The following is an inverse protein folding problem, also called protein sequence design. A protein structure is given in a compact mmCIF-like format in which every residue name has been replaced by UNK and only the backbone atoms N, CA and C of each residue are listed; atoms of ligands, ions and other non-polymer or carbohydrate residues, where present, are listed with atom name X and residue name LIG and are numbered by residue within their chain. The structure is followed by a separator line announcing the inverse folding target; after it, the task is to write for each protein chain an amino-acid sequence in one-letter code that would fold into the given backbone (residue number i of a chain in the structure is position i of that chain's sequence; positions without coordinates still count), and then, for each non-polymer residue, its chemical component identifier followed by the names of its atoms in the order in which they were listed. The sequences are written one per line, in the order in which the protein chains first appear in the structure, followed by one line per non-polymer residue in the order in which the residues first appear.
data_IF_431137427808
#
_entry.id   IF_431137427808
#
_cell.length_a   1.000
_cell.length_b   1.000
_cell.length_c   1.000
_cell.angle_alpha   90.00
_cell.angle_beta   90.00
_cell.angle_gamma   90.00
#
_symmetry.space_group_name_H-M   'P 1'
#
loop_
_entity.id
_entity.type
_entity.pdbx_description
1 polymer ?
#
# COMPACT_ATOMS: atom_id res chain seq x y z
N UNK A 1 -3.56 -23.16 -4.13
CA UNK A 1 -2.57 -22.94 -4.66
C UNK A 1 -2.22 -21.23 -4.02
N UNK A 2 -1.13 -20.87 -4.13
CA UNK A 2 -1.16 -19.39 -3.03
C UNK A 2 -1.48 -18.52 -3.58
N UNK A 3 -2.78 -17.66 -2.95
CA UNK A 3 -3.25 -16.69 -3.75
C UNK A 3 -2.79 -15.39 -2.88
N UNK A 4 -2.68 -14.15 -2.66
CA UNK A 4 -2.71 -12.88 -2.11
C UNK A 4 -2.96 -11.71 -2.25
N UNK A 5 -3.75 -11.22 -1.63
CA UNK A 5 -4.23 -9.70 -1.81
C UNK A 5 -3.21 -8.73 -1.41
N UNK A 6 -3.31 -7.79 -1.43
CA UNK A 6 -2.26 -6.52 -1.12
C UNK A 6 -2.84 -5.06 -0.99
N UNK A 7 -3.61 -4.93 -1.85
CA UNK A 7 -4.76 -3.50 -2.31
C UNK A 7 -5.94 -3.79 -2.00
N UNK A 8 -7.06 -3.09 -2.24
CA UNK A 8 -8.64 -2.93 -2.09
C UNK A 8 -9.23 -1.57 -2.19
N UNK A 9 -10.21 -1.03 -2.91
CA UNK A 9 -10.94 -0.16 -2.68
C UNK A 9 -12.09 -0.28 -2.96
N UNK A 10 -13.15 0.74 -2.13
CA UNK A 10 -14.40 0.31 -2.63
C UNK A 10 -14.83 1.94 -3.40
N UNK A 11 -15.73 1.79 -4.41
CA UNK A 11 -15.49 2.80 -5.63
C UNK A 11 -17.23 3.03 -5.07
N UNK A 12 -17.35 4.71 -5.37
CA UNK A 12 -18.62 5.08 -5.10
C UNK A 12 -19.77 4.80 -5.65
N UNK A 13 -20.28 3.84 -6.16
CA UNK A 13 -20.91 2.59 -6.35
C UNK A 13 -21.27 1.47 -6.24
N UNK A 14 -20.48 1.21 -4.71
CA UNK A 14 -20.34 0.42 -3.65
C UNK A 14 -19.89 -1.06 -4.18
N UNK A 15 -19.01 -0.92 -4.97
CA UNK A 15 -17.59 -2.14 -5.74
C UNK A 15 -16.83 -1.88 -5.10
N UNK A 16 -16.54 -3.46 -4.65
CA UNK A 16 -14.91 -3.78 -4.04
C UNK A 16 -14.07 -4.06 -5.19
N UNK A 17 -13.13 -3.68 -5.14
CA UNK A 17 -12.58 -4.43 -5.79
C UNK A 17 -11.14 -3.90 -4.69
N UNK A 18 -9.90 -5.61 -5.50
CA UNK A 18 -8.61 -5.90 -4.76
C UNK A 18 -7.91 -6.40 -5.88
N UNK A 19 -6.70 -6.89 -5.57
CA UNK A 19 -5.43 -7.03 -6.37
C UNK A 19 -4.79 -7.55 -5.56
N UNK A 20 -3.62 -8.47 -6.37
CA UNK A 20 -2.33 -8.97 -5.96
C UNK A 20 -1.74 -10.05 -6.54
N UNK A 21 -1.71 -11.27 -6.37
CA UNK A 21 -1.68 -12.46 -6.92
C UNK A 21 -2.10 -13.91 -7.18
N UNK A 22 -1.77 -14.58 -8.01
CA UNK A 22 -2.27 -16.30 -7.45
C UNK A 22 -1.26 -17.01 -8.20
N UNK A 23 -0.90 -18.22 -7.63
CA UNK A 23 0.09 -19.17 -8.21
C UNK A 23 -1.20 -20.16 -9.04
N UNK A 24 -2.31 -19.91 -9.47
CA UNK A 24 -3.30 -20.69 -10.02
C UNK A 24 -3.70 -20.30 -11.05
N UNK A 25 -5.21 -20.44 -11.46
CA UNK A 25 -6.12 -20.40 -11.91
C UNK A 25 -7.54 -20.06 -11.70
N UNK A 26 -7.78 -19.02 -11.00
CA UNK A 26 -8.78 -18.12 -10.47
C UNK A 26 -9.43 -18.22 -11.56
N UNK A 27 -9.41 -17.81 -12.61
CA UNK A 27 -10.80 -17.39 -13.72
C UNK A 27 -10.36 -18.28 -15.57
N UNK A 28 -8.92 -18.36 -15.11
CA UNK A 28 -8.10 -18.26 -16.48
C UNK A 28 -7.05 -19.34 -16.63
N UNK A 29 -6.46 -19.18 -17.21
CA UNK A 29 -5.21 -20.20 -17.21
C UNK A 29 -3.86 -19.36 -17.08
N UNK A 30 -3.26 -19.75 -15.54
CA UNK A 30 -1.80 -19.50 -15.56
C UNK A 30 -0.90 -19.53 -16.46
N UNK A 31 0.22 -18.21 -16.79
CA UNK A 31 0.74 -18.01 -17.92
C UNK A 31 1.88 -18.54 -17.04
N UNK A 32 2.12 -19.12 -16.41
CA UNK A 32 3.96 -19.40 -15.49
C UNK A 32 3.57 -19.57 -14.29
N UNK A 33 4.72 -18.70 -13.98
CA UNK A 33 4.92 -18.11 -12.24
C UNK A 33 3.33 -17.51 -11.55
N UNK A 34 3.91 -16.63 -10.39
CA UNK A 34 2.50 -15.88 -9.97
C UNK A 34 1.80 -15.08 -10.94
N UNK A 35 0.73 -14.81 -11.25
CA UNK A 35 0.04 -14.02 -12.34
C UNK A 35 -0.85 -12.85 -10.83
N UNK A 36 -0.56 -11.49 -11.73
CA UNK A 36 -1.59 -10.36 -11.06
C UNK A 36 -2.95 -10.69 -11.38
N UNK A 37 -3.46 -10.86 -10.30
CA UNK A 37 -4.91 -10.92 -10.39
C UNK A 37 -5.65 -9.72 -9.98
N UNK A 38 -7.10 -9.10 -10.45
CA UNK A 38 -7.98 -8.21 -10.39
C UNK A 38 -9.10 -8.79 -9.91
N UNK A 39 -10.02 -8.34 -8.95
CA UNK A 39 -11.06 -8.93 -8.86
C UNK A 39 -12.38 -7.66 -8.23
N UNK A 40 -13.45 -7.76 -8.61
CA UNK A 40 -14.80 -6.67 -8.52
C UNK A 40 -15.54 -7.28 -7.74
N UNK A 41 -16.25 -7.07 -6.71
CA UNK A 41 -17.34 -7.58 -6.27
C UNK A 41 -18.26 -7.00 -5.46
N UNK A 42 -19.24 -6.95 -5.32
CA UNK A 42 -20.41 -6.10 -4.64
C UNK A 42 -20.03 -6.17 -3.33
N UNK A 43 -20.92 -5.27 -2.53
CA UNK A 43 -20.62 -5.38 -0.92
C UNK A 43 -21.26 -6.32 0.32
N UNK A 44 -21.99 -7.71 -0.52
CA UNK A 44 -22.79 -8.54 -0.29
C UNK A 44 -21.83 -9.73 -0.92
N UNK A 45 -20.38 -9.56 -1.31
CA UNK A 45 -19.75 -11.06 -1.58
C UNK A 45 -20.27 -11.66 -3.00
N UNK A 46 -21.17 -11.16 -4.05
CA UNK A 46 -21.14 -11.50 -5.07
C UNK A 46 -20.43 -10.98 -5.73
N UNK A 47 -19.64 -11.64 -7.07
CA UNK A 47 -18.19 -11.54 -7.70
C UNK A 47 -18.91 -10.63 -9.14
N UNK A 48 -17.89 -9.76 -9.21
CA UNK A 48 -18.50 -9.36 -10.39
C UNK A 48 -17.15 -9.63 -11.75
N UNK A 49 -16.43 -8.64 -11.79
CA UNK A 49 -15.55 -9.37 -13.01
C UNK A 49 -14.07 -9.43 -12.02
N UNK A 50 -13.56 -10.91 -12.80
CA UNK A 50 -11.86 -10.82 -12.46
C UNK A 50 -10.83 -10.71 -13.91
N UNK A 51 -9.79 -10.21 -13.49
CA UNK A 51 -8.73 -9.76 -14.65
C UNK A 51 -7.50 -11.04 -13.63
N UNK A 52 -7.17 -12.15 -14.69
CA UNK A 52 -5.62 -12.60 -14.17
C UNK A 52 -4.75 -12.21 -15.77
N UNK A 53 -3.53 -11.67 -15.23
CA UNK A 53 -2.68 -11.43 -16.12
C UNK A 53 -1.31 -11.45 -16.05
N UNK A 54 -0.01 -12.12 -16.48
CA UNK A 54 0.94 -12.35 -16.11
C UNK A 54 1.84 -12.78 -17.08
N UNK A 55 2.86 -12.82 -17.38
CA UNK A 55 4.10 -13.53 -18.16
C UNK A 55 4.59 -14.83 -17.74
N UNK A 56 5.12 -15.25 -18.24
CA UNK A 56 5.79 -16.48 -17.97
C UNK A 56 6.34 -16.65 -16.50
N UNK A 57 7.21 -15.88 -16.22
CA UNK A 57 7.66 -15.48 -14.91
C UNK A 57 6.53 -15.10 -13.59
N UNK A 58 7.36 -14.89 -12.52
CA UNK A 58 6.14 -14.56 -11.29
C UNK A 58 6.10 -12.84 -11.81
N UNK A 59 4.41 -12.33 -11.64
CA UNK A 59 4.07 -11.20 -11.96
C UNK A 59 2.89 -10.82 -10.35
N UNK A 60 3.28 -9.72 -9.64
CA UNK A 60 2.67 -9.68 -8.32
C UNK A 60 2.18 -7.78 -7.97
N UNK A 61 1.24 -7.64 -8.10
CA UNK A 61 0.53 -6.25 -7.79
C UNK A 61 0.63 -5.79 -6.37
N UNK A 62 1.00 -4.98 -5.79
CA UNK A 62 1.14 -4.43 -4.63
C UNK A 62 0.34 -2.70 -4.64
N UNK A 63 -0.32 -2.48 -5.36
CA UNK A 63 -1.05 -1.07 -5.45
C UNK A 63 -2.28 -1.71 -6.01
N UNK A 64 -3.39 -0.06 -6.14
CA UNK A 64 -4.51 -0.29 -6.58
C UNK A 64 -5.49 1.08 -6.18
N UNK A 65 -5.66 1.94 -7.26
CA UNK A 65 -6.39 2.55 -6.89
C UNK A 65 -7.72 2.93 -8.48
N UNK A 66 -8.98 3.89 -7.53
CA UNK A 66 -9.60 4.04 -8.73
C UNK A 66 -9.44 5.84 -8.93
N UNK A 67 -10.14 5.96 -10.04
CA UNK A 67 -10.57 7.39 -10.51
C UNK A 67 -11.71 7.54 -10.23
N UNK A 68 -12.45 8.53 -10.52
CA UNK A 68 -13.47 9.50 -10.09
C UNK A 68 -14.97 8.27 -11.53
N UNK A 69 -13.86 8.02 -12.39
CA UNK A 69 -15.55 7.17 -13.17
C UNK A 69 -14.77 6.11 -12.92
N UNK A 70 -14.14 5.24 -11.81
CA UNK A 70 -14.20 3.78 -11.55
C UNK A 70 -13.56 3.32 -12.21
N UNK A 71 -12.54 3.77 -12.97
CA UNK A 71 -11.64 3.31 -13.78
C UNK A 71 -10.10 2.80 -12.57
N UNK A 72 -9.85 1.37 -12.87
CA UNK A 72 -9.29 0.58 -11.69
C UNK A 72 -7.63 0.55 -12.51
N UNK A 73 -6.89 1.22 -11.63
CA UNK A 73 -4.92 1.28 -11.46
C UNK A 73 -4.82 0.07 -10.84
N UNK A 74 -4.00 -0.84 -11.66
CA UNK A 74 -3.39 -1.88 -10.87
C UNK A 74 -1.86 -1.80 -10.87
N UNK A 75 -0.82 -1.74 -9.92
CA UNK A 75 0.23 -1.11 -10.23
C UNK A 75 1.47 -2.41 -9.16
N UNK A 76 2.23 -2.72 -10.05
CA UNK A 76 3.03 -4.06 -9.10
C UNK A 76 5.05 -4.43 -10.26
N UNK A 77 5.32 -5.24 -10.09
CA UNK A 77 6.41 -5.81 -10.62
C UNK A 77 6.03 -6.74 -12.00
N UNK A 78 6.66 -7.00 -12.63
CA UNK A 78 6.80 -8.15 -13.62
C UNK A 78 8.48 -8.97 -13.64
N UNK A 79 8.47 -9.79 -13.53
CA UNK A 79 9.76 -10.40 -13.96
C UNK A 79 9.98 -11.01 -15.46
N UNK A 80 9.06 -11.36 -16.05
CA UNK A 80 8.79 -11.65 -17.52
C UNK A 80 8.42 -10.35 -18.26
N UNK A 81 8.00 -10.39 -19.80
CA UNK A 81 7.51 -10.01 -20.75
C UNK A 81 5.90 -9.56 -20.42
N UNK A 82 5.41 -8.36 -19.95
CA UNK A 82 4.13 -8.72 -19.35
C UNK A 82 2.94 -7.75 -20.54
N UNK A 83 2.10 -8.49 -20.92
CA UNK A 83 1.10 -8.21 -21.87
C UNK A 83 1.62 -7.44 -23.09
N UNK A 84 2.43 -8.35 -23.61
CA UNK A 84 3.08 -7.70 -24.71
C UNK A 84 4.11 -6.37 -24.48
N UNK A 85 4.60 -6.05 -22.91
CA UNK A 85 5.81 -5.59 -22.95
C UNK A 85 7.11 -5.63 -23.20
N UNK A 86 8.34 -5.35 -22.59
CA UNK A 86 9.25 -5.77 -22.80
C UNK A 86 10.01 -5.91 -21.31
N UNK A 87 10.32 -6.99 -20.88
CA UNK A 87 10.90 -6.82 -19.84
C UNK A 87 12.95 -6.03 -20.11
N UNK A 88 12.93 -5.53 -19.07
CA UNK A 88 14.57 -4.86 -18.82
C UNK A 88 15.09 -5.36 -17.87
N UNK A 89 16.07 -6.28 -17.63
CA UNK A 89 16.77 -6.32 -16.47
C UNK A 89 16.06 -7.68 -15.94
N UNK A 90 15.88 -7.80 -13.93
CA UNK A 90 15.27 -8.97 -13.98
C UNK A 90 13.81 -9.01 -12.91
N UNK A 91 13.61 -7.61 -13.33
CA UNK A 91 11.91 -7.00 -12.84
C UNK A 91 11.81 -5.75 -13.28
N UNK A 92 10.34 -5.66 -13.62
CA UNK A 92 9.96 -4.28 -14.32
C UNK A 92 8.67 -3.43 -13.53
N UNK A 93 8.62 -2.39 -12.98
CA UNK A 93 7.58 -1.99 -13.20
C UNK A 93 6.02 -1.92 -13.84
N UNK A 94 4.85 -2.69 -13.56
CA UNK A 94 3.93 -2.85 -14.61
C UNK A 94 2.94 -1.54 -13.56
N UNK A 95 2.04 -1.17 -14.94
CA UNK A 95 1.13 -0.80 -14.61
C UNK A 95 -0.11 -0.78 -15.17
N UNK A 96 -1.44 -1.98 -15.10
CA UNK A 96 -2.75 -1.86 -15.74
C UNK A 96 -3.67 -1.06 -15.00
N UNK A 97 -4.66 -0.45 -16.26
CA UNK A 97 -5.96 0.10 -16.42
C UNK A 97 -7.03 -0.09 -17.33
N UNK A 98 -7.97 -0.73 -16.34
CA UNK A 98 -8.90 -1.31 -16.39
C UNK A 98 -10.46 -0.34 -16.70
N UNK A 99 -11.51 -0.01 -17.47
CA UNK A 99 -12.61 0.92 -16.92
C UNK A 99 -13.55 -0.08 -16.17
N UNK A 100 -14.24 0.44 -15.52
CA UNK A 100 -15.48 0.14 -14.62
C UNK A 100 -16.04 -1.46 -14.86
N UNK A 101 -16.10 -1.55 -15.94
CA UNK A 101 -16.71 -2.87 -16.88
C UNK A 101 -16.26 -3.92 -16.37
N UNK A 102 -14.31 -3.91 -16.25
CA UNK A 102 -13.09 -4.71 -16.28
C UNK A 102 -12.35 -4.89 -17.51
N UNK A 103 -12.53 -4.30 -18.14
CA UNK A 103 -12.40 -4.22 -19.78
C UNK A 103 -10.67 -3.44 -19.81
N UNK A 104 -10.00 -4.18 -20.08
CA UNK A 104 -8.45 -3.49 -19.75
C UNK A 104 -8.35 -2.68 -21.22
N UNK A 105 -8.04 -1.20 -20.80
CA UNK A 105 -7.76 -0.24 -21.87
C UNK A 105 -6.03 -0.36 -22.26
N UNK A 106 -5.10 -0.23 -21.08
CA UNK A 106 -3.97 -0.35 -21.10
C UNK A 106 -3.13 -0.67 -20.51
N UNK A 107 -1.92 -1.67 -20.43
CA UNK A 107 -1.02 -1.54 -19.87
C UNK A 107 0.93 -1.06 -20.38
N UNK A 108 1.26 -0.76 -19.30
CA UNK A 108 2.69 -0.15 -19.55
C UNK A 108 3.67 -1.22 -18.08
N UNK A 109 4.64 -1.51 -19.09
CA UNK A 109 5.78 -1.56 -18.55
C UNK A 109 7.09 -0.87 -18.47
N UNK A 110 8.03 -0.68 -17.46
CA UNK A 110 9.24 0.13 -17.52
C UNK A 110 9.81 -0.37 -16.48
N UNK A 111 10.90 -0.27 -16.57
CA UNK A 111 12.36 -0.40 -15.84
C UNK A 111 13.71 0.10 -16.25
N UNK A 112 14.79 -0.57 -15.43
CA UNK A 112 16.05 -0.27 -15.69
C UNK A 112 16.68 -2.20 -15.63
N UNK A 113 18.19 -2.01 -16.38
CA UNK A 113 18.80 -3.32 -16.44
C UNK A 113 19.02 -4.07 -14.68
N UNK A 114 18.52 -3.28 -13.54
CA UNK A 114 18.09 -3.94 -12.23
C UNK A 114 16.64 -3.91 -12.38
N UNK A 115 16.53 -4.92 -10.98
CA UNK A 115 14.74 -4.59 -10.80
C UNK A 115 14.20 -3.32 -10.14
N UNK A 116 13.43 -3.18 -10.66
CA UNK A 116 12.61 -2.33 -10.46
C UNK A 116 10.76 -2.77 -9.83
N UNK A 117 10.64 -2.08 -8.75
CA UNK A 117 9.04 -2.42 -8.60
C UNK A 117 8.58 -1.49 -7.50
N UNK A 118 6.85 -0.87 -8.05
CA UNK A 118 5.72 -0.20 -7.85
C UNK A 118 5.69 -0.63 -6.47
N UNK A 119 5.04 -0.19 -5.41
CA UNK A 119 4.68 -1.01 -4.45
C UNK A 119 3.29 -0.09 -4.09
N UNK A 120 2.99 1.41 -4.42
CA UNK A 120 1.66 1.95 -4.38
C UNK A 120 1.38 2.42 -5.83
N UNK A 121 -0.06 2.81 -6.15
CA UNK A 121 -0.21 3.84 -6.67
C UNK A 121 -1.62 4.59 -6.39
N UNK A 122 -1.65 5.84 -6.72
CA UNK A 122 -2.68 6.68 -6.68
C UNK A 122 -3.46 6.99 -7.72
N UNK A 123 -4.65 7.74 -8.19
CA UNK A 123 -5.13 7.94 -9.26
C UNK A 123 -6.20 9.49 -8.94
N UNK A 124 -5.88 10.26 -10.07
CA UNK A 124 -6.51 12.03 -9.91
C UNK A 124 -7.67 11.86 -10.54
N UNK A 125 -8.73 12.57 -10.91
CA UNK A 125 -10.21 12.43 -11.34
C UNK A 125 -9.41 13.15 -12.97
N UNK A 126 -8.64 13.44 -13.77
CA UNK A 126 -8.21 13.66 -14.95
C UNK A 126 -7.60 12.12 -15.00
N UNK A 127 -8.06 10.81 -14.70
CA UNK A 127 -7.43 9.87 -14.77
C UNK A 127 -5.47 9.67 -14.98
N UNK A 128 -5.14 10.66 -14.72
CA UNK A 128 -3.42 10.36 -14.30
C UNK A 128 -2.79 9.29 -13.56
N UNK A 129 -2.04 8.67 -13.23
CA UNK A 129 -1.71 7.85 -12.05
C UNK A 129 -0.09 8.18 -11.76
N UNK A 130 -0.05 7.76 -10.50
CA UNK A 130 1.14 7.76 -9.43
C UNK A 130 1.41 7.08 -8.97
N UNK A 131 2.79 6.79 -8.80
CA UNK A 131 3.10 5.38 -8.61
C UNK A 131 4.56 5.44 -7.37
N UNK A 132 5.05 5.06 -6.53
CA UNK A 132 6.01 5.01 -6.34
C UNK A 132 5.94 3.59 -5.20
N UNK A 133 7.73 3.45 -4.66
CA UNK A 133 8.30 2.25 -4.96
C UNK A 133 9.91 1.99 -5.04
N UNK A 134 10.54 1.66 -5.30
CA UNK A 134 12.31 1.41 -5.54
C UNK A 134 12.59 1.14 -6.80
N UNK A 135 13.75 1.36 -6.95
CA UNK A 135 14.28 0.94 -8.43
C UNK A 135 15.89 0.96 -8.13
N UNK A 136 16.97 0.08 -8.45
CA UNK A 136 18.12 -0.41 -8.91
C UNK A 136 18.78 0.75 -9.63
N UNK A 137 18.15 1.38 -10.41
CA UNK A 137 19.18 1.86 -11.67
C UNK A 137 18.48 3.29 -11.97
N UNK A 138 19.05 3.81 -12.77
CA UNK A 138 18.55 5.21 -13.63
C UNK A 138 17.73 5.29 -14.38
N UNK A 139 15.94 4.63 -13.52
CA UNK A 139 14.35 4.90 -14.14
C UNK A 139 14.24 5.94 -14.42
N UNK A 140 14.36 5.78 -15.78
CA UNK A 140 13.87 7.45 -16.89
C UNK A 140 14.50 8.09 -16.88
N UNK A 141 16.13 7.89 -17.10
CA UNK A 141 17.22 8.94 -17.36
C UNK A 141 17.28 9.50 -16.04
N UNK A 142 17.15 9.10 -14.88
CA UNK A 142 17.17 9.51 -13.46
C UNK A 142 18.62 8.96 -13.29
N UNK A 143 19.28 9.24 -12.22
CA UNK A 143 20.42 8.85 -11.58
C UNK A 143 20.67 8.20 -10.55
N UNK A 144 20.65 7.12 -10.58
CA UNK A 144 20.60 6.41 -8.96
C UNK A 144 21.78 6.92 -7.68
N UNK A 145 21.55 6.94 -6.96
CA UNK A 145 22.66 7.76 -5.82
C UNK A 145 22.26 6.54 -4.84
N UNK A 146 23.43 5.35 -4.65
CA UNK A 146 23.02 4.66 -3.79
C UNK A 146 22.50 2.96 -4.27
N UNK A 147 22.24 2.19 -3.54
CA UNK A 147 21.95 0.84 -3.97
C UNK A 147 20.46 0.96 -4.73
N UNK A 148 19.50 1.67 -3.86
CA UNK A 148 18.47 1.87 -3.66
C UNK A 148 17.80 3.50 -4.00
N UNK A 149 17.30 3.79 -5.19
CA UNK A 149 16.78 4.59 -5.01
C UNK A 149 14.99 4.69 -4.50
N UNK A 150 14.15 5.58 -4.26
CA UNK A 150 12.97 5.83 -3.69
C UNK A 150 12.41 6.24 -4.99
N UNK A 151 11.22 6.02 -6.15
CA UNK A 151 11.15 6.72 -6.87
C UNK A 151 9.59 7.62 -6.65
N UNK A 152 8.86 8.02 -7.51
CA UNK A 152 7.59 8.81 -8.02
C UNK A 152 7.48 8.87 -9.16
N UNK A 153 6.29 8.26 -10.15
CA UNK A 153 6.53 8.11 -11.16
C UNK A 153 4.94 8.76 -11.37
N UNK A 154 4.71 9.65 -12.75
CA UNK A 154 3.14 10.06 -13.18
C UNK A 154 3.09 9.08 -14.51
N UNK A 155 2.37 8.73 -14.68
CA UNK A 155 1.22 8.12 -15.88
C UNK A 155 0.34 8.54 -16.03
N UNK A 156 0.06 9.05 -17.73
CA UNK A 156 -1.19 9.62 -18.09
C UNK A 156 -2.38 8.84 -18.28
N UNK A 157 -3.45 9.74 -18.85
CA UNK A 157 -4.43 8.72 -19.02
C UNK A 157 -4.34 7.86 -19.91
N UNK A 158 -3.77 8.15 -21.00
CA UNK A 158 -3.31 7.29 -21.94
C UNK A 158 -2.38 6.28 -21.74
N UNK A 159 -1.61 5.78 -20.55
CA UNK A 159 -0.51 5.10 -20.36
C UNK A 159 0.84 5.58 -20.64
N UNK A 160 1.30 6.87 -20.79
CA UNK A 160 2.38 7.31 -20.90
C UNK A 160 3.10 8.16 -19.73
N UNK A 161 4.42 7.74 -19.58
CA UNK A 161 4.84 8.30 -18.34
C UNK A 161 5.20 9.91 -18.83
N UNK A 162 4.98 10.25 -18.06
CA UNK A 162 5.11 11.43 -18.00
C UNK A 162 6.39 12.24 -17.42
N UNK A 163 6.72 12.04 -16.06
CA UNK A 163 7.76 12.16 -15.59
C UNK A 163 8.06 10.99 -14.42
N UNK A 164 9.11 10.89 -13.92
CA UNK A 164 10.06 10.25 -12.55
C UNK A 164 10.93 10.94 -12.19
N UNK A 165 10.56 11.05 -10.86
CA UNK A 165 11.50 11.38 -9.57
C UNK A 165 12.53 9.96 -8.99
N UNK A 166 13.73 10.41 -8.73
CA UNK A 166 14.34 9.57 -7.61
C UNK A 166 14.85 10.01 -6.76
N UNK A 167 14.96 9.48 -5.43
CA UNK A 167 15.78 10.10 -4.57
C UNK A 167 16.40 9.37 -3.38
N UNK A 168 17.72 9.58 -3.50
CA UNK A 168 18.58 8.24 -2.75
C UNK A 168 19.73 9.39 -2.29
N UNK A 169 20.91 8.75 -1.88
CA UNK A 169 21.94 8.97 -0.82
C UNK A 169 22.98 8.15 -1.05
N UNK A 170 24.28 8.99 -1.17
CA UNK A 170 25.41 8.40 -1.22
C UNK A 170 25.95 7.02 0.18
N UNK A 171 26.09 5.97 -0.29
CA UNK A 171 25.97 4.79 0.44
C UNK A 171 25.05 4.40 1.09
N UNK A 172 23.84 4.81 0.57
CA UNK A 172 22.00 4.72 0.94
C UNK A 172 21.93 2.81 0.45
N UNK A 173 21.66 2.16 1.31
CA UNK A 173 21.50 0.99 0.57
C UNK A 173 20.06 0.33 0.95
N UNK A 174 19.16 1.09 1.44
CA UNK A 174 17.55 1.17 1.69
C UNK A 174 17.11 2.56 1.38
N UNK A 175 16.07 2.36 0.27
CA UNK A 175 15.26 3.58 0.02
C UNK A 175 14.18 2.94 -0.59
N UNK A 176 12.96 3.29 -0.51
CA UNK A 176 11.13 3.08 -0.98
C UNK A 176 10.28 3.38 -0.40
N UNK A 177 9.65 3.48 -1.91
CA UNK A 177 8.01 4.25 -1.49
C UNK A 177 7.42 3.19 -1.21
N UNK A 178 6.59 3.42 -0.53
CA UNK A 178 5.25 1.94 0.29
C UNK A 178 3.79 2.78 0.14
N UNK A 179 3.75 3.82 -0.02
CA UNK A 179 2.50 4.64 0.33
C UNK A 179 2.20 5.75 -1.10
N UNK A 180 1.52 6.22 -1.96
CA UNK A 180 1.00 7.09 -2.30
C UNK A 180 -0.73 7.18 -2.59
N UNK A 181 -1.06 9.28 -1.75
CA UNK A 181 -1.89 9.82 -2.36
C UNK A 181 -2.07 10.74 -3.00
N UNK A 182 -3.18 10.92 -3.49
CA UNK A 182 -3.70 12.74 -4.23
C UNK A 182 -4.30 13.30 -3.51
N UNK A 183 -4.35 14.38 -3.06
CA UNK A 183 -4.95 15.41 -2.21
C UNK A 183 -6.21 15.99 -3.48
N UNK A 184 -7.01 17.34 -2.78
CA UNK A 184 -7.83 17.37 -4.29
C UNK A 184 -7.45 18.51 -5.01
N UNK A 185 -6.24 19.31 -4.16
CA UNK A 185 -5.88 19.79 -5.06
C UNK A 185 -5.09 19.32 -6.07
N UNK A 186 -4.63 17.99 -6.33
CA UNK A 186 -3.85 17.57 -7.24
C UNK A 186 -2.26 17.61 -6.84
N UNK A 187 -1.82 17.66 -5.57
CA UNK A 187 -0.87 17.38 -4.46
C UNK A 187 -0.82 16.15 -4.54
N UNK A 188 0.57 15.65 -4.82
CA UNK A 188 0.83 14.24 -4.95
C UNK A 188 1.70 13.74 -2.93
N UNK A 189 1.46 13.19 -2.52
CA UNK A 189 1.88 12.54 -1.16
C UNK A 189 2.39 10.85 -1.04
N UNK A 190 3.78 11.21 -1.23
CA UNK A 190 4.31 10.16 -1.21
C UNK A 190 5.27 9.58 0.01
N UNK A 191 4.93 8.31 0.76
CA UNK A 191 5.60 7.75 1.66
C UNK A 191 6.37 6.52 1.90
N UNK A 192 7.24 6.45 2.53
CA UNK A 192 8.27 5.48 2.42
C UNK A 192 9.38 4.99 3.81
N UNK A 193 9.98 4.71 3.32
CA UNK A 193 11.32 4.48 4.24
C UNK A 193 12.91 5.28 3.45
N UNK A 194 14.03 5.46 4.07
CA UNK A 194 15.12 5.66 3.91
C UNK A 194 16.18 5.26 5.06
N UNK A 195 17.00 4.77 4.49
CA UNK A 195 18.76 4.57 6.07
C UNK A 195 19.35 5.94 5.71
N UNK A 196 19.60 6.46 4.87
CA UNK A 196 20.45 7.33 5.14
C UNK A 196 19.46 8.87 4.94
N UNK A 197 19.82 9.84 4.64
CA UNK A 197 19.48 11.40 3.91
C UNK A 197 18.43 11.47 2.87
N UNK A 198 17.32 11.76 2.90
CA UNK A 198 16.21 12.03 1.97
C UNK A 198 15.80 13.29 1.75
N UNK A 199 16.38 13.43 0.34
CA UNK A 199 16.03 14.92 -0.07
C UNK A 199 16.96 15.92 0.48
N UNK A 200 17.84 16.04 1.65
CA UNK A 200 18.36 16.71 2.25
C UNK A 200 18.23 16.75 3.39
N UNK A 201 16.94 16.27 4.02
CA UNK A 201 16.77 15.98 5.36
C UNK A 201 17.99 15.41 6.19
N UNK A 202 18.52 15.22 7.47
CA UNK A 202 18.88 14.53 8.44
C UNK A 202 18.15 13.49 8.94
N UNK A 203 18.92 12.60 9.31
CA UNK A 203 18.35 11.17 10.32
C UNK A 203 19.42 10.95 11.37
N UNK A 204 18.45 10.80 11.97
CA UNK A 204 19.10 10.08 13.40
C UNK A 204 19.57 8.92 13.75
N UNK A 205 20.65 8.50 14.11
CA UNK A 205 21.15 6.74 13.65
C UNK A 205 21.16 6.31 12.69
N UNK A 206 21.14 4.96 12.28
CA UNK A 206 21.61 4.36 11.38
C UNK A 206 20.53 3.45 10.13
N UNK A 207 19.53 3.76 11.09
CA UNK A 207 18.22 2.54 10.78
C UNK A 207 17.62 3.25 9.66
N UNK A 208 16.68 2.38 8.98
CA UNK A 208 15.74 3.14 8.13
C UNK A 208 14.89 4.05 9.04
N UNK A 209 14.22 5.28 8.33
CA UNK A 209 13.29 6.57 8.74
C UNK A 209 12.40 6.81 7.76
N UNK A 210 11.36 7.14 8.72
CA UNK A 210 9.78 7.33 7.47
C UNK A 210 10.49 8.92 7.00
N UNK A 211 10.17 8.11 6.43
CA UNK A 211 9.81 9.73 4.75
C UNK A 211 8.30 10.03 4.05
N UNK A 212 8.36 11.51 4.01
CA UNK A 212 7.41 12.04 3.56
C UNK A 212 7.78 12.76 2.61
N UNK A 213 7.05 12.69 1.53
CA UNK A 213 7.39 13.82 -0.38
C UNK A 213 6.28 14.26 -0.18
N UNK A 214 6.05 15.65 -0.52
CA UNK A 214 4.86 16.14 -1.12
C UNK A 214 5.24 17.16 -2.26
N UNK A 215 4.91 16.97 -3.25
CA UNK A 215 5.24 17.89 -4.57
C UNK A 215 3.80 17.99 -5.38
N UNK A 216 3.37 19.26 -6.42
CA UNK A 216 2.27 19.53 -7.44
C UNK A 216 2.19 18.16 -8.07
N UNK A 217 1.54 18.53 -8.73
CA UNK A 217 1.05 17.69 -10.24
C UNK A 217 2.36 17.40 -11.64
N UNK A 218 3.29 18.74 -11.28
CA UNK A 218 4.56 18.95 -12.37
C UNK A 218 6.01 18.46 -11.28
N UNK A 219 6.23 17.73 -10.33
CA UNK A 219 6.73 17.31 -9.56
C UNK A 219 7.58 18.65 -8.88
N UNK A 220 7.02 19.90 -8.83
CA UNK A 220 7.31 20.82 -7.92
C UNK A 220 7.47 20.51 -7.04
N UNK A 221 8.54 19.96 -5.81
CA UNK A 221 8.55 20.18 -4.80
C UNK A 221 8.21 21.30 -3.63
N UNK A 222 7.11 20.93 -2.58
CA UNK A 222 6.28 21.91 -2.16
C UNK A 222 7.20 21.35 -0.54
N UNK A 223 7.46 20.53 0.08
CA UNK A 223 8.24 20.56 0.85
C UNK A 223 8.50 18.58 1.12
N UNK A 224 9.74 18.15 2.07
CA UNK A 224 9.83 16.85 2.25
C UNK A 224 9.87 16.54 3.47
N UNK A 225 9.72 15.09 4.21
CA UNK A 225 10.16 14.99 5.75
C UNK A 225 10.81 13.95 5.95
N UNK A 226 11.62 14.26 6.97
CA UNK A 226 12.04 12.59 7.29
C UNK A 226 11.87 12.66 9.11
N UNK A 227 11.40 11.10 9.36
CA UNK A 227 11.00 11.13 10.71
C UNK A 227 11.74 9.85 11.24
N UNK A 228 12.87 10.40 11.95
CA UNK A 228 13.60 9.03 12.65
C UNK A 228 14.10 9.13 14.47
N UNK A 229 13.87 7.79 14.99
CA UNK A 229 14.51 7.73 15.96
C UNK A 229 16.17 6.83 15.99
N UNK A 230 16.88 6.55 16.94
CA UNK A 230 17.67 5.77 17.16
C UNK A 230 17.36 4.51 16.43
N UNK A 231 16.50 4.04 15.82
CA UNK A 231 15.86 2.67 16.19
C UNK A 231 14.62 2.58 14.67
N UNK A 232 14.65 1.19 14.02
CA UNK A 232 14.05 1.42 12.65
C UNK A 232 12.80 2.10 12.70
N UNK A 233 12.31 2.75 11.82
CA UNK A 233 10.97 3.44 11.54
C UNK A 233 10.87 3.45 10.16
N UNK A 234 9.55 2.87 9.70
CA UNK A 234 9.30 2.84 8.22
C UNK A 234 7.63 3.06 7.92
N UNK A 235 7.38 4.27 6.90
CA UNK A 235 5.92 4.48 6.57
C UNK A 235 5.45 3.26 5.65
N UNK A 236 4.62 2.38 5.88
CA UNK A 236 3.99 1.77 4.86
C UNK A 236 2.35 2.55 3.88
N UNK A 237 1.68 3.13 4.82
CA UNK A 237 0.35 3.61 4.34
C UNK A 237 0.22 5.71 3.90
N UNK A 238 -0.17 5.76 3.00
CA UNK A 238 -0.78 7.21 3.57
C UNK A 238 -2.46 7.44 2.81
N UNK A 239 -3.11 8.49 3.56
CA UNK A 239 -4.19 8.74 3.10
C UNK A 239 -4.52 10.30 3.15
N UNK A 240 -5.41 10.85 2.79
CA UNK A 240 -5.78 12.47 2.49
C UNK A 240 -7.20 12.40 2.79
N UNK A 241 -7.35 13.19 3.43
CA UNK A 241 -8.94 14.10 3.89
C UNK A 241 -8.77 15.67 3.61
N UNK A 242 -9.24 16.20 2.39
CA UNK A 242 -9.06 17.62 2.31
C UNK A 242 -7.54 17.62 2.12
N UNK A 243 -6.88 18.86 3.55
CA UNK A 243 -5.59 19.16 3.23
C UNK A 243 -4.90 18.51 4.61
N UNK A 244 -5.20 16.97 5.31
CA UNK A 244 -5.32 16.70 6.15
C UNK A 244 -4.23 15.25 5.80
N UNK A 245 -3.11 15.32 6.02
CA UNK A 245 -2.19 13.98 5.88
C UNK A 245 -2.52 12.84 6.87
N UNK A 246 -2.30 11.89 6.66
CA UNK A 246 -2.55 10.73 7.61
C UNK A 246 -1.75 9.61 6.74
N UNK A 247 -0.52 8.80 7.74
CA UNK A 247 0.63 7.94 7.74
C UNK A 247 0.80 7.10 8.94
N UNK A 248 0.70 5.86 8.43
CA UNK A 248 0.77 4.82 9.10
C UNK A 248 1.90 3.84 8.76
N UNK A 249 2.64 3.01 9.47
CA UNK A 249 3.76 2.50 9.70
C UNK A 249 4.05 1.72 10.98
N UNK A 250 5.54 1.16 10.78
CA UNK A 250 5.83 0.33 11.99
C UNK A 250 7.20 1.27 12.39
N UNK A 251 7.53 1.59 14.39
CA UNK A 251 8.44 1.73 14.79
C UNK A 251 9.06 1.16 15.80
N UNK A 252 10.23 0.72 16.08
CA UNK A 252 10.78 -0.01 16.97
C UNK A 252 11.31 1.45 18.13
N UNK A 253 11.08 2.22 17.65
CA UNK A 253 11.46 3.37 18.78
C UNK A 253 10.07 4.43 19.23
N UNK A 254 10.46 5.26 19.78
CA UNK A 254 9.62 6.34 20.23
C UNK A 254 9.47 7.20 19.34
N UNK A 255 8.02 7.38 18.38
CA UNK A 255 7.65 8.46 17.81
C UNK A 255 6.79 9.10 18.10
N UNK A 256 6.44 9.33 19.37
CA UNK A 256 5.34 10.75 20.02
C UNK A 256 4.30 9.67 20.68
N UNK A 257 4.15 8.46 20.98
CA UNK A 257 4.24 7.68 21.72
C UNK A 257 4.80 6.93 22.72
N UNK A 258 4.38 6.03 23.60
CA UNK A 258 4.79 5.52 23.84
C UNK A 258 4.81 3.53 23.41
N UNK A 259 6.26 3.39 23.17
CA UNK A 259 6.67 2.26 23.12
C UNK A 259 6.27 0.92 24.08
N UNK A 260 5.54 -0.30 23.32
CA UNK A 260 5.05 -1.19 24.23
C UNK A 260 5.62 -2.56 24.55
N UNK A 261 6.24 -2.58 23.30
CA UNK A 261 7.26 -4.20 22.41
C UNK A 261 8.36 -3.62 22.23
N UNK A 262 8.67 -4.54 20.67
CA UNK A 262 9.92 -4.43 20.22
C UNK A 262 9.58 -3.87 19.17
N UNK A 263 8.27 -3.11 18.29
CA UNK A 263 7.95 -2.57 17.52
C UNK A 263 6.36 -2.46 17.14
N UNK A 264 6.15 -0.84 17.57
CA UNK A 264 4.97 -0.55 17.71
C UNK A 264 4.45 0.19 16.12
N UNK A 265 2.77 -0.28 16.03
CA UNK A 265 2.36 0.73 14.79
C UNK A 265 2.17 2.00 15.30
N UNK A 266 2.82 2.66 14.34
CA UNK A 266 2.63 4.43 14.50
C UNK A 266 1.29 4.88 13.39
N UNK A 267 0.60 5.55 13.59
CA UNK A 267 -0.35 6.94 13.03
C UNK A 267 -0.46 8.14 13.20
N UNK A 268 0.50 8.78 12.49
CA UNK A 268 0.83 10.73 12.56
C UNK A 268 -0.14 11.17 11.29
N UNK A 269 -0.65 12.31 12.20
CA UNK A 269 -1.61 13.50 11.03
C UNK A 269 -0.42 14.45 10.95
N UNK A 270 -0.71 15.12 9.64
CA UNK A 270 0.41 16.59 9.28
C UNK A 270 -1.08 17.16 8.59
N UNK A 271 -0.59 18.46 8.73
CA UNK A 271 -1.09 19.48 7.85
C UNK A 271 -0.91 19.86 6.35
N UNK A 272 -1.29 20.20 5.37
CA UNK A 272 -1.25 20.74 4.19
C UNK A 272 0.46 21.50 3.82
N UNK A 273 1.10 21.96 5.22
CA UNK A 273 2.52 22.52 5.15
C UNK A 273 3.51 21.39 5.78
N UNK A 274 2.90 20.29 6.23
CA UNK A 274 3.66 19.10 6.75
C UNK A 274 3.85 19.36 8.33
N UNK A 275 3.29 20.10 8.92
CA UNK A 275 3.26 20.20 10.43
C UNK A 275 2.51 18.91 10.81
N UNK A 276 2.94 18.56 11.90
CA UNK A 276 2.38 17.09 12.66
C UNK A 276 1.27 17.72 14.04
N UNK A 277 0.10 17.60 13.68
CA UNK A 277 -1.01 17.25 13.95
C UNK A 277 -1.07 17.13 15.29
N UNK A 278 -0.61 16.06 15.24
CA UNK A 278 -0.50 14.63 16.53
C UNK A 278 -0.12 13.56 15.35
N UNK A 279 0.34 12.70 16.74
CA UNK A 279 1.03 10.76 16.20
C UNK A 279 0.55 9.88 17.53
N UNK A 280 0.10 8.71 17.35
CA UNK A 280 -0.11 7.74 18.42
C UNK A 280 0.91 6.63 17.92
N UNK A 281 1.45 5.83 18.70
CA UNK A 281 1.72 4.44 18.87
C UNK A 281 0.81 3.53 19.44
N UNK A 282 -0.01 2.45 18.61
CA UNK A 282 -0.68 1.66 19.40
C UNK A 282 0.75 0.09 19.03
N UNK A 283 0.72 -0.25 20.35
CA UNK A 283 1.69 -1.81 20.53
C UNK A 283 1.30 -2.86 21.57
N UNK A 284 1.61 -3.74 21.52
CA UNK A 284 1.59 -4.87 22.45
C UNK A 284 2.87 -5.16 22.54
N UNK A 285 3.31 -6.73 23.62
CA UNK A 285 4.49 -6.88 23.96
C UNK A 285 5.18 -7.40 22.69
N UNK A 286 4.29 -7.44 21.15
CA UNK A 286 4.76 -8.13 20.24
C UNK A 286 5.30 -7.20 19.44
N UNK A 287 5.02 -7.22 17.71
CA UNK A 287 5.33 -6.62 17.26
C UNK A 287 4.02 -5.96 16.28
N UNK A 288 4.39 -4.99 16.13
CA UNK A 288 2.53 -4.29 15.40
C UNK A 288 3.36 -3.23 14.23
N UNK A 289 2.60 -3.99 13.03
CA UNK A 289 2.70 -2.53 11.75
C UNK A 289 1.40 -2.48 11.10
N UNK A 290 1.49 -1.07 11.46
CA UNK A 290 0.20 -0.79 10.50
C UNK A 290 0.71 -0.49 8.39
N UNK A 291 -0.08 -1.60 7.99
CA UNK A 291 0.19 -1.62 6.46
C UNK A 291 -0.86 -0.60 5.48
N UNK A 292 -2.21 -0.76 5.91
CA UNK A 292 -2.69 0.42 5.29
C UNK A 292 -3.38 1.20 5.88
N UNK A 293 -4.01 1.79 5.34
CA UNK A 293 -4.75 3.67 6.19
C UNK A 293 -5.68 3.63 5.42
N UNK A 294 -6.90 4.47 5.80
CA UNK A 294 -8.08 5.02 5.01
C UNK A 294 -8.58 6.10 6.08
N UNK A 295 -9.26 6.88 5.82
CA UNK A 295 -10.37 7.97 6.13
C UNK A 295 -11.48 8.24 5.80
N UNK A 296 -12.04 8.39 6.42
CA UNK A 296 -13.56 8.93 5.93
C UNK A 296 -14.13 10.29 5.66
N UNK A 297 -15.21 10.73 5.48
CA UNK A 297 -15.66 12.27 5.08
C UNK A 297 -15.90 12.84 6.61
N UNK A 298 -16.14 12.02 7.50
CA UNK A 298 -15.99 12.75 9.25
C UNK A 298 -14.61 12.58 9.45
N UNK A 299 -13.31 12.39 9.26
CA UNK A 299 -12.39 12.57 9.77
C UNK A 299 -11.98 11.34 10.34
N UNK A 300 -12.71 10.16 10.46
CA UNK A 300 -11.92 8.81 11.43
C UNK A 300 -11.39 8.07 10.29
N UNK A 301 -10.47 7.95 10.95
CA UNK A 301 -8.83 7.01 10.41
C UNK A 301 -9.33 5.67 10.87
N UNK A 302 -8.93 4.93 9.80
CA UNK A 302 -8.94 3.45 9.87
C UNK A 302 -7.51 2.84 9.38
N UNK A 303 -7.19 2.21 10.41
CA UNK A 303 -5.77 1.44 10.36
C UNK A 303 -6.21 0.06 10.14
N UNK A 304 -5.30 -0.98 8.89
CA UNK A 304 -5.05 -2.23 9.56
C UNK A 304 -3.68 -2.51 9.03
N UNK A 305 -3.50 -3.97 9.84
CA UNK A 305 -2.18 -4.25 9.67
C UNK A 305 -1.98 -5.86 9.89
N UNK A 306 -0.61 -6.26 10.61
CA UNK A 306 -0.47 -7.11 11.08
C UNK A 306 0.34 -7.18 12.95
N UNK A 307 -0.44 -7.72 13.41
CA UNK A 307 -0.08 -8.20 15.38
C UNK A 307 0.60 -9.09 15.35
N UNK A 308 1.50 -9.67 16.03
CA UNK A 308 2.80 -10.31 17.15
C UNK A 308 2.31 -10.39 18.49
N UNK A 309 1.23 -9.76 18.43
CA UNK A 309 0.41 -9.98 20.31
C UNK A 309 -0.96 -9.79 19.86
N UNK A 310 -0.99 -9.52 21.46
CA UNK A 310 -2.86 -9.54 21.60
C UNK A 310 -3.61 -8.06 22.19
N UNK A 311 -4.22 -7.50 21.39
CA UNK A 311 -4.80 -6.60 21.06
C UNK A 311 -6.40 -6.62 22.10
N UNK A 312 -7.27 -7.51 21.44
CA UNK A 312 -8.81 -7.92 21.97
C UNK A 312 -8.66 -9.24 22.30
N UNK A 313 -7.62 -10.14 21.73
CA UNK A 313 -7.68 -11.27 22.40
C UNK A 313 -6.51 -12.11 22.09
N UNK A 314 -6.08 -13.65 22.00
CA UNK A 314 -5.09 -14.36 22.40
C UNK A 314 -4.86 -14.09 20.74
N UNK A 315 -3.09 -13.96 20.94
CA UNK A 315 -2.75 -14.06 18.97
C UNK A 315 -2.77 -15.38 18.98
N UNK A 316 -3.37 -16.23 17.50
CA UNK A 316 -3.89 -17.15 17.24
C UNK A 316 -2.65 -18.02 16.28
N UNK A 317 -1.59 -17.73 16.24
CA UNK A 317 -0.51 -17.55 15.40
C UNK A 317 0.88 -16.82 15.32
N UNK A 318 1.49 -17.05 14.58
CA UNK A 318 2.55 -16.47 14.21
C UNK A 318 2.49 -14.54 14.47
N UNK A 319 1.77 -14.15 13.22
CA UNK A 319 0.91 -12.76 13.26
C UNK A 319 -0.84 -12.87 12.81
N UNK A 320 -1.66 -12.14 13.89
CA UNK A 320 -3.05 -12.21 13.36
C UNK A 320 -3.40 -10.87 12.49
N UNK A 321 -4.36 -10.63 11.84
CA UNK A 321 -5.03 -9.33 11.09
C UNK A 321 -5.75 -8.61 12.41
N UNK A 322 -5.18 -7.26 12.29
CA UNK A 322 -6.18 -6.28 12.61
C UNK A 322 -6.60 -4.88 12.11
N UNK A 323 -7.89 -4.68 12.84
CA UNK A 323 -8.37 -3.41 11.87
C UNK A 323 -8.51 -2.32 13.51
N UNK A 324 -8.24 -0.92 13.32
CA UNK A 324 -8.15 0.07 14.16
C UNK A 324 -9.25 1.70 13.88
N UNK A 325 -10.06 1.38 14.29
CA UNK A 325 -10.23 3.24 14.22
C UNK A 325 -9.78 3.92 15.18
N UNK A 326 -9.91 5.35 14.64
CA UNK A 326 -9.19 6.55 15.24
C UNK A 326 -10.17 7.87 14.97
N UNK A 327 -10.60 8.43 16.37
CA UNK A 327 -11.11 10.05 15.79
C UNK A 327 -9.71 10.55 15.13
N UNK A 328 -10.77 11.97 14.45
CA UNK A 328 -10.02 13.07 14.11
C UNK A 328 -8.90 13.89 14.83
N UNK A 329 -9.35 13.81 16.06
CA UNK A 329 -7.90 13.73 17.00
C UNK A 329 -7.08 12.73 17.52
N UNK A 330 -6.94 11.72 16.73
CA UNK A 330 -5.74 10.83 17.04
C UNK A 330 -6.20 9.87 18.35
N UNK A 331 -7.26 9.51 19.12
CA UNK A 331 -8.19 8.78 19.56
C UNK A 331 -8.44 7.83 19.76
N UNK A 332 -7.81 6.40 19.46
CA UNK A 332 -8.58 5.02 19.63
C UNK A 332 -9.72 5.01 19.78
N UNK A 333 -10.39 4.48 19.04
CA UNK A 333 -11.88 4.24 19.13
C UNK A 333 -12.10 2.55 20.02
N UNK A 334 -11.88 1.93 18.81
CA UNK A 334 -11.80 0.55 18.54
C UNK A 334 -10.88 -0.17 18.33
N UNK A 335 -10.49 -1.06 18.60
CA UNK A 335 -9.83 -2.30 17.55
C UNK A 335 -10.29 -3.57 17.78
N UNK A 336 -10.17 -4.57 16.49
CA UNK A 336 -10.60 -5.66 16.53
C UNK A 336 -9.28 -6.94 15.73
N UNK A 337 -9.40 -7.90 16.19
CA UNK A 337 -7.93 -8.46 16.10
C UNK A 337 -8.85 -10.36 15.34
N UNK A 338 -8.19 -10.62 14.24
CA UNK A 338 -8.63 -12.06 14.25
C UNK A 338 -7.53 -12.33 13.22
N UNK A 339 -7.14 -14.56 13.19
CA UNK A 339 -5.95 -14.96 12.68
C UNK A 339 -6.40 -16.03 12.77
N UNK A 340 -5.31 -16.94 12.26
CA UNK A 340 -5.38 -18.27 12.65
C UNK A 340 -3.70 -19.16 12.94
N UNK A 341 -3.83 -20.17 12.86
CA UNK A 341 -2.18 -20.50 13.25
C UNK A 341 -0.90 -20.30 13.09
N UNK A 342 -0.93 -19.44 11.58
CA UNK A 342 -0.47 -18.88 10.72
C UNK A 342 0.14 -17.54 10.98
N UNK A 343 0.31 -17.11 9.73
CA UNK A 343 0.52 -15.36 9.75
C UNK A 343 -0.60 -14.80 9.01
N UNK A 344 -1.25 -14.00 9.47
CA UNK A 344 -1.89 -13.56 8.53
C UNK A 344 -2.08 -11.68 8.63
N UNK A 345 -2.31 -11.45 7.36
CA UNK A 345 -2.02 -10.14 6.87
C UNK A 345 -3.11 -8.90 6.72
N UNK A 346 -3.53 -8.31 7.23
CA UNK A 346 -4.39 -7.02 6.79
C UNK A 346 -3.32 -5.85 6.19
N UNK A 347 -3.58 -5.85 4.80
CA UNK A 347 -2.49 -4.83 4.06
C UNK A 347 -3.05 -4.22 3.64
N UNK A 348 -4.57 -3.88 3.18
CA UNK A 348 -5.59 -2.62 3.13
C UNK A 348 -6.75 -2.49 3.49
N UNK A 349 -7.25 -1.11 4.03
CA UNK A 349 -8.48 -1.08 4.04
C UNK A 349 -8.90 0.12 3.68
N UNK A 350 -10.45 -0.46 3.61
CA UNK A 350 -11.15 0.82 3.13
C UNK A 350 -12.95 0.97 3.66
N UNK A 351 -13.78 2.01 3.11
CA UNK A 351 -14.79 2.02 4.01
C UNK A 351 -16.05 2.20 3.15
N UNK A 352 -17.12 1.94 3.40
CA UNK A 352 -18.37 2.18 2.42
C UNK A 352 -18.78 3.42 2.87
N UNK A 353 -19.70 3.84 2.18
CA UNK A 353 -20.30 4.78 2.32
C UNK A 353 -21.54 5.24 3.77
N UNK A 354 -21.77 4.10 4.49
CA UNK A 354 -22.31 3.28 5.49
C UNK A 354 -21.33 3.37 6.96
N UNK A 355 -20.25 3.62 6.57
CA UNK A 355 -19.10 3.71 7.85
C UNK A 355 -18.68 2.30 8.06
N UNK A 356 -19.01 0.83 7.35
CA UNK A 356 -18.86 -0.10 6.87
C UNK A 356 -17.17 -0.28 6.86
N UNK A 357 -16.43 -0.89 7.20
CA UNK A 357 -14.82 -1.02 7.37
C UNK A 357 -14.34 -2.34 6.97
N UNK A 358 -13.55 -2.68 5.36
CA UNK A 358 -13.87 -3.56 4.86
C UNK A 358 -11.78 -3.61 5.15
N UNK A 359 -11.29 -4.80 5.48
CA UNK A 359 -10.29 -4.88 5.58
C UNK A 359 -9.86 -6.16 4.49
N UNK A 360 -8.88 -5.86 3.66
CA UNK A 360 -7.99 -6.80 2.59
C UNK A 360 -6.67 -7.31 2.90
N UNK A 361 -6.16 -8.50 2.53
CA UNK A 361 -5.27 -9.32 3.13
C UNK A 361 -5.26 -10.88 2.62
N UNK A 362 -4.39 -11.32 2.99
CA UNK A 362 -4.53 -13.10 3.33
C UNK A 362 -3.79 -13.71 4.68
N UNK A 363 -4.58 -14.79 4.46
CA UNK A 363 -4.56 -15.57 5.39
C UNK A 363 -3.63 -17.42 5.27
N UNK A 364 -2.92 -17.62 6.47
CA UNK A 364 -2.02 -18.71 5.88
C UNK A 364 -2.54 -20.21 6.70
N UNK A 365 -4.48 -20.03 7.09
CA UNK A 365 -4.35 -21.77 7.13
C UNK A 365 -6.59 -20.64 7.13
N UNK A 366 -7.54 -21.79 7.13
CA UNK A 366 -8.61 -21.34 7.63
C UNK A 366 -9.16 -20.34 8.87
N UNK A 367 -9.56 -19.33 8.03
CA UNK A 367 -10.06 -18.28 8.83
C UNK A 367 -11.58 -18.51 8.68
N UNK A 368 -12.18 -18.18 9.80
CA UNK A 368 -13.59 -17.94 9.97
C UNK A 368 -14.15 -18.72 9.04
N UNK A 369 -13.76 -20.65 9.45
CA UNK A 369 -14.61 -21.71 8.93
C UNK A 369 -14.46 -21.84 7.28
N UNK A 370 -13.90 -20.88 6.62
CA UNK A 370 -13.50 -20.95 5.31
C UNK A 370 -12.45 -21.75 5.00
N UNK A 371 -12.60 -22.90 4.46
CA UNK A 371 -11.78 -23.67 3.91
C UNK A 371 -10.59 -22.95 2.92
N UNK A 372 -9.27 -23.30 2.96
CA UNK A 372 -7.98 -22.80 2.85
C UNK A 372 -7.18 -23.32 1.89
N UNK A 373 -6.40 -22.80 0.71
CA UNK A 373 -5.58 -24.09 -0.04
C UNK A 373 -4.46 -23.87 -0.44
N UNK A 374 -3.35 -24.04 -0.04
CA UNK A 374 -2.08 -23.77 -0.18
C UNK A 374 -1.47 -23.29 0.56
N UNK A 375 -0.01 -22.08 0.77
CA UNK A 375 0.22 -21.48 1.90
C UNK A 375 -0.12 -20.31 2.03
N UNK A 376 -0.85 -19.71 1.65
CA UNK A 376 -1.83 -17.95 1.26
C UNK A 376 -2.92 -17.97 0.60
N UNK A 377 -4.22 -17.57 1.25
CA UNK A 377 -5.07 -17.39 0.48
C UNK A 377 -5.93 -15.67 0.64
N UNK A 378 -6.15 -15.15 -0.56
CA UNK A 378 -6.87 -14.05 -0.28
C UNK A 378 -7.86 -13.74 0.74
N UNK A 379 -7.66 -13.02 1.59
CA UNK A 379 -8.94 -12.55 2.33
C UNK A 379 -10.14 -11.23 2.53
N UNK A 380 -11.05 -11.05 2.87
CA UNK A 380 -11.87 -10.26 2.83
C UNK A 380 -12.41 -10.14 3.82
N UNK A 381 -12.13 -8.90 4.68
CA UNK A 381 -13.25 -8.75 6.12
C UNK A 381 -13.84 -7.38 6.41
N UNK A 382 -15.53 -7.84 6.98
CA UNK A 382 -16.30 -6.71 6.78
C UNK A 382 -16.19 -6.45 7.97
N UNK A 383 -16.21 -5.38 8.68
CA UNK A 383 -16.78 -5.24 9.91
C UNK A 383 -17.39 -4.09 10.22
N UNK A 384 -18.72 -4.06 10.77
CA UNK A 384 -19.55 -2.66 10.77
C UNK A 384 -18.64 -1.50 11.67
N UNK A 385 -19.49 -0.87 11.36
CA UNK A 385 -19.05 1.03 11.65
C UNK A 385 -18.61 0.72 13.61
N UNK A 386 -19.14 0.02 14.45
CA UNK A 386 -18.68 -0.02 15.79
C UNK A 386 -17.84 -1.31 15.90
N UNK A 387 -17.06 -1.80 14.84
CA UNK A 387 -16.17 -2.69 14.55
C UNK A 387 -15.87 -3.86 14.68
N UNK A 388 -17.56 -4.34 15.16
CA UNK A 388 -17.94 -6.15 14.95
C UNK A 388 -18.00 -6.45 13.69
N UNK A 389 -17.11 -7.94 13.44
CA UNK A 389 -16.94 -8.81 12.28
C UNK A 389 -18.54 -9.07 11.50
N UNK A 390 -18.86 -8.97 10.18
CA UNK A 390 -20.31 -9.11 9.79
C UNK A 390 -20.06 -10.53 8.69
#
# INVERSE_FOLDING_TARGET
MDDAAFAGAISASNKLYLTGYTAGGLSGTSAGGNDIVSRQYDLNGATGWTAQVGSAASDIAYGLALDSSENVYVAGQSMGAYDGGTLVGSSDIVLTKYNSSGTKQWSLEYGTVNGDQAQAVAADSAGNSYLTGFTRGGLDGNTLTGIYDFFLSKVGPTGTLQWTKQIGSTGGIGYSGRGVAVDSAGNIIAVGYADKSFDGNSIVGTSDSIVIYKCDSSNTKIWSKQISSASIEEAYGVAVNGTTIYVVGYSAGTIGGTQAGAGDLFLGSYDANGNQNWTTQLGTSGQEYGLGVTVDKSGNVYVTGKTAGAFTGTNAGGTDIFVAKYDSAGNKQWVSQIGTAGNDFGQSVTTDSLGNVYVIGYAAASLDGKTYQGGFDMVVLKYSASGVLQ
#
